data_IF_386972176932
#
_entry.id   IF_386972176932
#
_cell.length_a   1.000
_cell.length_b   1.000
_cell.length_c   1.000
_cell.angle_alpha   90.00
_cell.angle_beta   90.00
_cell.angle_gamma   90.00
#
_symmetry.space_group_name_H-M   'P 1'
#
loop_
_entity.id
_entity.type
_entity.pdbx_description
1 polymer ?
#
# COMPACT_ATOMS: atom_id res chain seq x y z
N UNK A 1 24.34 3.13 50.98
CA UNK A 1 24.33 2.81 49.75
C UNK A 1 23.34 1.97 49.22
N UNK A 2 22.43 3.38 49.04
CA UNK A 2 20.69 3.06 48.10
C UNK A 2 20.69 2.82 46.73
N UNK A 3 20.26 1.37 46.55
CA UNK A 3 20.23 1.12 45.23
C UNK A 3 19.47 1.59 44.06
N UNK A 4 20.47 2.42 43.17
CA UNK A 4 19.75 2.79 41.81
C UNK A 4 19.33 1.51 41.38
N UNK A 5 17.69 1.45 41.37
CA UNK A 5 17.11 0.39 40.53
C UNK A 5 16.67 1.49 39.42
N UNK A 6 17.66 1.75 38.30
CA UNK A 6 17.24 2.00 37.18
C UNK A 6 16.12 0.90 36.59
N UNK A 7 15.27 0.82 36.42
CA UNK A 7 14.50 0.12 35.70
C UNK A 7 14.47 0.82 34.52
N UNK A 8 15.46 0.62 33.60
CA UNK A 8 15.79 0.85 32.32
C UNK A 8 14.41 0.14 31.62
N UNK A 9 13.55 1.04 31.15
CA UNK A 9 11.79 0.74 30.38
C UNK A 9 12.46 -0.68 29.42
N UNK A 10 12.46 -1.54 29.78
CA UNK A 10 12.90 -2.79 28.79
C UNK A 10 11.84 -3.18 27.78
N UNK A 11 11.44 -2.55 26.73
CA UNK A 11 10.88 -2.77 25.66
C UNK A 11 10.59 -4.29 25.35
N UNK A 12 9.75 -4.82 26.60
CA UNK A 12 9.48 -6.19 26.19
C UNK A 12 9.01 -6.70 24.99
N UNK A 13 7.80 -5.34 23.96
CA UNK A 13 7.54 -5.88 23.12
C UNK A 13 8.53 -6.26 21.59
N UNK A 14 9.46 -5.54 21.99
CA UNK A 14 10.83 -5.47 21.04
C UNK A 14 11.52 -6.80 21.35
N UNK A 15 11.18 -7.61 22.71
CA UNK A 15 11.77 -9.15 22.86
C UNK A 15 11.30 -10.26 22.13
N UNK A 16 9.75 -9.80 21.32
CA UNK A 16 9.02 -11.27 20.71
C UNK A 16 10.04 -11.96 19.34
N UNK A 17 9.90 -12.87 18.73
CA UNK A 17 10.52 -12.83 17.55
C UNK A 17 10.19 -12.29 16.33
N UNK A 18 10.85 -12.03 15.66
CA UNK A 18 10.30 -11.03 14.55
C UNK A 18 9.03 -11.59 13.53
N UNK A 19 9.09 -12.93 13.57
CA UNK A 19 7.11 -13.48 13.33
C UNK A 19 6.30 -12.85 13.51
N UNK A 20 6.08 -12.98 15.27
CA UNK A 20 5.24 -12.39 16.10
C UNK A 20 4.84 -10.79 15.54
N UNK A 21 6.26 -10.39 15.26
CA UNK A 21 6.17 -8.60 15.09
C UNK A 21 5.58 -8.26 13.85
N UNK A 22 5.59 -8.88 12.80
CA UNK A 22 5.21 -9.38 11.61
C UNK A 22 3.85 -9.32 11.46
N UNK A 23 3.57 -10.42 12.30
CA UNK A 23 1.85 -10.83 12.88
C UNK A 23 0.94 -9.72 12.92
N UNK A 24 1.80 -8.96 14.08
CA UNK A 24 1.07 -7.46 14.72
C UNK A 24 1.11 -7.03 13.79
N UNK A 25 2.15 -6.39 13.28
CA UNK A 25 2.26 -4.96 12.31
C UNK A 25 1.20 -5.15 10.94
N UNK A 26 1.33 -6.73 10.08
CA UNK A 26 0.43 -6.80 9.36
C UNK A 26 -1.29 -6.41 9.58
N UNK A 27 -1.44 -6.68 10.79
CA UNK A 27 -2.93 -6.42 11.76
C UNK A 27 -3.22 -4.61 11.65
N UNK A 28 -2.14 -4.25 11.75
CA UNK A 28 -1.97 -2.48 12.12
C UNK A 28 -2.37 -1.54 10.98
N UNK A 29 -2.59 -0.43 10.91
CA UNK A 29 -2.84 0.48 10.02
C UNK A 29 -1.45 1.09 9.66
N UNK A 30 -1.33 1.11 8.69
CA UNK A 30 0.16 1.58 8.12
C UNK A 30 0.58 2.95 8.99
N UNK A 31 0.47 4.23 9.28
CA UNK A 31 0.56 5.22 10.03
C UNK A 31 1.06 4.97 11.65
N UNK A 32 0.29 3.47 12.01
CA UNK A 32 0.97 3.11 13.35
C UNK A 32 2.37 2.29 13.53
N UNK A 33 2.38 1.47 12.62
CA UNK A 33 3.83 1.19 12.04
C UNK A 33 4.89 1.98 11.63
N UNK A 34 5.11 3.17 10.94
CA UNK A 34 5.78 3.82 11.03
C UNK A 34 5.62 4.85 12.29
N UNK A 35 4.83 4.68 13.07
CA UNK A 35 5.25 5.77 14.42
C UNK A 35 6.14 4.76 15.46
N UNK A 36 5.94 3.05 15.28
CA UNK A 36 6.51 2.19 16.21
C UNK A 36 8.01 1.80 15.47
N UNK A 37 8.42 2.19 14.04
CA UNK A 37 9.74 2.57 13.85
C UNK A 37 10.72 3.28 14.95
N UNK A 38 10.09 3.93 15.89
CA UNK A 38 10.63 4.92 16.74
C UNK A 38 11.05 4.04 17.65
N UNK A 39 10.27 3.47 17.84
CA UNK A 39 10.28 2.65 19.58
C UNK A 39 11.37 1.93 19.71
N UNK A 40 11.61 0.84 18.89
CA UNK A 40 13.34 0.16 19.13
C UNK A 40 13.71 -0.30 18.03
N UNK A 41 15.34 -0.43 17.70
CA UNK A 41 16.04 -1.21 16.34
C UNK A 41 15.59 -2.08 15.95
N UNK A 42 14.90 -3.07 16.79
CA UNK A 42 14.05 -4.51 16.07
C UNK A 42 12.92 -3.99 15.00
N UNK A 43 11.93 -2.80 16.04
CA UNK A 43 10.44 -2.52 15.15
C UNK A 43 11.05 -1.85 14.07
N UNK A 44 12.42 -1.16 13.89
CA UNK A 44 12.81 -0.54 12.76
C UNK A 44 13.00 -1.43 11.40
N UNK A 45 13.29 -2.44 11.70
CA UNK A 45 13.70 -3.58 11.10
C UNK A 45 12.85 -4.22 10.68
N UNK A 46 11.70 -4.60 11.64
CA UNK A 46 10.54 -5.08 11.29
C UNK A 46 10.05 -3.96 10.01
N UNK A 47 9.55 -2.85 10.47
CA UNK A 47 9.06 -1.63 9.81
C UNK A 47 9.48 -1.75 8.47
N UNK A 48 10.88 -1.26 8.34
CA UNK A 48 11.57 -1.93 7.29
C UNK A 48 11.67 -3.06 5.91
N UNK A 49 11.26 -4.38 6.55
CA UNK A 49 10.78 -5.45 5.93
C UNK A 49 9.56 -5.68 5.95
N UNK A 50 8.58 -4.99 5.90
CA UNK A 50 7.37 -5.43 6.02
C UNK A 50 7.21 -5.76 4.57
N UNK A 51 6.15 -6.92 4.15
CA UNK A 51 5.79 -6.95 2.85
C UNK A 51 4.95 -6.70 1.90
N UNK A 52 3.62 -5.92 3.06
CA UNK A 52 2.43 -5.37 2.82
C UNK A 52 2.62 -3.69 3.11
N UNK A 53 1.70 -3.21 2.06
CA UNK A 53 1.32 -2.12 1.96
C UNK A 53 -0.18 -1.50 2.15
N UNK A 54 -1.05 -1.55 3.10
CA UNK A 54 -2.21 -0.95 2.59
C UNK A 54 -2.75 0.10 3.10
N UNK A 55 -3.37 1.26 2.20
CA UNK A 55 -3.50 3.14 2.32
C UNK A 55 -4.82 3.14 2.02
N UNK A 56 -5.68 3.13 2.90
CA UNK A 56 -6.91 3.90 2.55
C UNK A 56 -7.07 5.24 3.27
N UNK A 57 -7.07 6.01 1.95
CA UNK A 57 -7.53 7.74 2.37
C UNK A 57 -8.39 7.63 3.67
N UNK A 58 -9.73 7.19 3.44
CA UNK A 58 -10.73 7.72 4.14
C UNK A 58 -9.83 7.62 5.86
N UNK A 59 -9.19 6.86 6.50
CA UNK A 59 -8.14 6.89 7.52
C UNK A 59 -7.24 7.88 7.65
N UNK A 60 -7.22 8.90 6.61
CA UNK A 60 -6.82 10.28 6.59
C UNK A 60 -7.38 11.17 6.54
N UNK A 61 -8.87 10.97 6.32
CA UNK A 61 -9.45 12.03 5.92
C UNK A 61 -9.33 13.01 6.04
N UNK A 62 -8.82 13.47 7.57
CA UNK A 62 -8.17 15.03 7.97
C UNK A 62 -7.52 15.36 7.38
N UNK A 63 -6.83 14.82 6.83
CA UNK A 63 -5.26 15.32 5.84
C UNK A 63 -5.62 15.50 4.75
N UNK A 64 -5.02 16.88 4.48
CA UNK A 64 -5.17 17.63 2.82
C UNK A 64 -4.36 16.54 2.13
N UNK A 65 -5.00 16.02 1.00
CA UNK A 65 -3.75 15.46 -0.35
C UNK A 65 -2.54 15.37 -0.38
N UNK A 66 -1.77 16.59 -0.39
CA UNK A 66 -0.47 16.71 0.26
C UNK A 66 0.45 16.35 1.18
N UNK A 67 -0.17 16.37 2.18
CA UNK A 67 0.28 16.05 3.16
C UNK A 67 0.08 13.69 2.81
N UNK A 68 -0.99 13.33 2.93
CA UNK A 68 -0.92 12.02 2.51
C UNK A 68 0.12 11.69 1.43
N UNK A 69 -0.03 12.17 0.58
CA UNK A 69 1.30 12.35 -0.53
C UNK A 69 2.37 11.69 -0.13
N UNK A 70 3.03 13.25 0.49
CA UNK A 70 4.26 13.04 1.48
C UNK A 70 4.00 11.84 2.47
N UNK A 71 3.26 11.58 2.85
CA UNK A 71 3.48 10.26 4.17
C UNK A 71 3.72 9.41 3.04
N UNK A 72 2.79 8.92 2.13
CA UNK A 72 3.32 8.03 1.39
C UNK A 72 4.73 7.93 0.86
N UNK A 73 5.17 8.99 0.28
CA UNK A 73 6.08 9.05 -0.66
C UNK A 73 7.38 8.69 0.36
N UNK A 74 7.22 8.93 1.81
CA UNK A 74 7.90 9.04 2.64
C UNK A 74 8.26 7.85 3.33
N UNK A 75 6.91 6.91 3.22
CA UNK A 75 7.16 5.48 3.79
C UNK A 75 7.92 4.85 2.46
N UNK A 76 7.34 5.17 0.98
CA UNK A 76 8.36 4.37 0.43
C UNK A 76 9.88 4.54 0.35
N UNK A 77 9.96 5.18 0.81
CA UNK A 77 11.65 5.66 0.60
C UNK A 77 12.12 5.09 2.23
N UNK A 78 11.36 5.11 3.12
CA UNK A 78 12.28 4.05 3.99
C UNK A 78 12.60 2.48 4.24
N UNK A 79 11.73 1.90 3.35
CA UNK A 79 11.58 0.52 3.34
C UNK A 79 12.94 0.05 2.87
N UNK A 80 12.88 -1.22 2.86
CA UNK A 80 14.07 -2.16 2.46
C UNK A 80 14.49 -2.28 1.17
N UNK A 81 14.73 -3.23 0.53
CA UNK A 81 14.80 -3.40 -1.20
C UNK A 81 13.82 -4.53 -0.59
N UNK A 82 13.44 -5.24 -0.05
CA UNK A 82 12.84 -6.59 -0.42
C UNK A 82 11.32 -5.76 -1.27
N UNK A 83 10.94 -7.90 -1.78
CA UNK A 83 9.85 -7.85 -2.12
C UNK A 83 8.73 -7.53 -1.52
N UNK A 84 7.34 -6.93 -2.33
CA UNK A 84 6.15 -6.32 -1.50
C UNK A 84 4.93 -7.34 -1.95
N UNK A 85 4.79 -8.30 -1.06
CA UNK A 85 3.45 -9.18 -1.53
C UNK A 85 2.72 -8.57 -1.55
N UNK A 86 1.91 -7.66 -0.91
CA UNK A 86 0.67 -7.07 -1.25
C UNK A 86 0.68 -5.51 -1.23
N UNK A 87 0.48 -4.64 -2.12
CA UNK A 87 0.41 -3.12 -2.11
C UNK A 87 -1.80 -2.70 -2.20
N UNK A 88 -2.21 -2.18 -1.48
CA UNK A 88 -3.39 -2.24 -1.20
C UNK A 88 -3.33 -0.53 -1.26
N UNK A 89 -3.96 0.17 -2.17
CA UNK A 89 -4.49 1.99 -2.35
C UNK A 89 -5.94 1.97 -2.35
N UNK A 90 -6.61 2.61 -1.31
CA UNK A 90 -8.33 2.88 -1.34
C UNK A 90 -8.41 3.71 -1.23
N UNK A 91 -8.33 4.57 -2.73
CA UNK A 91 -8.71 6.44 -2.68
C UNK A 91 -10.31 6.56 -2.94
N UNK A 92 -11.09 6.43 -1.78
CA UNK A 92 -12.81 6.68 -1.38
C UNK A 92 -13.40 8.31 -1.19
N UNK A 93 -12.38 9.08 -1.95
CA UNK A 93 -12.70 10.42 -1.91
C UNK A 93 -13.01 11.46 -2.73
N UNK A 94 -13.45 12.19 -2.47
CA UNK A 94 -14.25 13.66 -3.82
C UNK A 94 -13.22 14.60 -3.52
N UNK A 95 -11.92 14.23 -2.75
CA UNK A 95 -10.73 15.15 -3.26
C UNK A 95 -9.78 14.76 -4.65
N UNK A 96 -9.80 16.00 -4.98
CA UNK A 96 -8.68 15.62 -6.54
C UNK A 96 -7.22 15.34 -6.18
N UNK A 97 -7.22 13.46 -6.70
CA UNK A 97 -6.10 13.04 -6.75
C UNK A 97 -4.97 13.21 -7.80
N UNK A 98 -3.96 13.27 -7.57
CA UNK A 98 -3.17 13.45 -8.60
C UNK A 98 -2.10 11.90 -9.19
N UNK A 99 -3.08 12.26 -10.27
CA UNK A 99 -2.56 10.91 -11.22
C UNK A 99 -1.33 10.35 -11.49
N UNK A 100 -0.35 11.54 -11.43
CA UNK A 100 1.25 11.18 -11.12
C UNK A 100 1.65 10.77 -10.12
N UNK A 101 1.63 10.77 -9.01
CA UNK A 101 1.53 10.27 -7.73
C UNK A 101 1.65 8.74 -7.31
N UNK A 102 -0.20 8.51 -7.85
CA UNK A 102 -0.80 7.24 -7.92
C UNK A 102 -0.06 6.40 -8.83
N UNK A 103 0.60 7.01 -9.89
CA UNK A 103 1.36 6.13 -11.29
C UNK A 103 3.02 5.82 -10.71
N UNK A 104 3.23 6.94 -9.86
CA UNK A 104 4.43 6.32 -9.00
C UNK A 104 4.79 5.51 -8.15
N UNK A 105 3.56 5.23 -7.08
CA UNK A 105 3.37 4.29 -6.18
C UNK A 105 2.81 2.88 -6.33
N UNK A 106 2.22 3.14 -7.65
CA UNK A 106 1.78 1.75 -8.68
C UNK A 106 3.61 1.41 -9.30
N UNK A 107 4.11 2.16 -9.73
CA UNK A 107 5.95 2.26 -10.22
C UNK A 107 6.29 1.51 -9.49
N UNK A 108 6.43 2.04 -7.93
CA UNK A 108 7.12 1.35 -7.04
C UNK A 108 6.61 -0.17 -6.17
N UNK A 109 5.16 -0.45 -6.20
CA UNK A 109 5.13 -1.67 -6.07
C UNK A 109 5.48 -2.62 -6.90
N UNK A 110 5.44 -2.23 -8.44
CA UNK A 110 5.78 -3.29 -9.66
C UNK A 110 7.75 -3.58 -9.53
N UNK A 111 8.22 -2.30 -9.63
CA UNK A 111 9.44 -2.63 -9.20
C UNK A 111 10.11 -3.61 -7.58
N UNK A 112 9.17 -3.33 -7.31
CA UNK A 112 9.16 -4.22 -5.90
C UNK A 112 8.63 -5.98 -5.81
N UNK A 113 8.47 -6.01 -7.16
CA UNK A 113 8.03 -7.64 -7.78
C UNK A 113 6.25 -7.93 -6.50
N UNK A 114 5.66 -6.86 -6.91
CA UNK A 114 4.15 -6.86 -5.79
C UNK A 114 3.67 -8.34 -6.41
N UNK A 115 2.88 -8.91 -5.77
CA UNK A 115 2.10 -10.52 -6.10
C UNK A 115 0.19 -9.24 -5.61
N UNK A 116 0.30 -8.95 -5.37
CA UNK A 116 -1.14 -8.97 -5.10
C UNK A 116 -1.29 -7.25 -5.58
N UNK A 117 -1.66 -6.67 -6.28
CA UNK A 117 -1.69 -5.29 -6.82
C UNK A 117 -3.26 -4.60 -6.02
N UNK A 118 -3.94 -4.46 -5.41
CA UNK A 118 -5.15 -4.34 -4.97
C UNK A 118 -6.05 -2.24 -4.97
N UNK A 119 -6.57 -1.91 -6.00
CA UNK A 119 -6.43 -0.44 -6.64
C UNK A 119 -8.18 -0.34 -6.05
N UNK A 120 -8.23 0.85 -5.57
CA UNK A 120 -10.22 1.46 -5.71
C UNK A 120 -9.83 2.97 -5.51
N UNK A 121 -10.20 3.13 -6.91
CA UNK A 121 -9.74 4.36 -7.18
C UNK A 121 -10.89 5.43 -7.69
N UNK A 122 -11.52 6.14 -6.76
CA UNK A 122 -12.42 6.83 -7.25
C UNK A 122 -12.16 8.16 -7.88
N UNK A 123 -13.44 8.25 -9.04
CA UNK A 123 -12.80 9.59 -9.81
C UNK A 123 -11.83 9.83 -10.36
N UNK A 124 -10.60 8.38 -10.65
CA UNK A 124 -9.84 8.01 -11.23
C UNK A 124 -9.69 7.46 -12.78
N UNK A 125 -8.93 8.34 -14.04
CA UNK A 125 -9.20 8.05 -15.05
C UNK A 125 -8.26 6.74 -15.08
N UNK A 126 -9.27 5.76 -15.91
CA UNK A 126 -8.76 4.52 -16.30
C UNK A 126 -7.20 4.52 -17.05
N UNK A 127 -7.36 5.62 -18.26
CA UNK A 127 -6.75 5.89 -19.52
C UNK A 127 -5.09 6.04 -18.70
N UNK A 128 -4.98 6.20 -17.37
CA UNK A 128 -3.64 6.64 -16.97
C UNK A 128 -3.20 5.63 -15.81
N UNK A 129 -3.45 4.39 -16.39
CA UNK A 129 -2.97 3.33 -15.40
C UNK A 129 -1.65 3.35 -16.13
N UNK A 130 -0.58 2.37 -14.88
CA UNK A 130 0.30 2.27 -15.83
C UNK A 130 1.03 1.21 -16.87
N UNK A 131 1.26 0.97 -17.70
CA UNK A 131 1.50 -0.36 -18.58
C UNK A 131 2.56 -1.12 -17.54
N UNK A 132 2.80 -0.87 -16.75
CA UNK A 132 4.34 -1.47 -15.98
C UNK A 132 3.47 -2.45 -14.85
N UNK A 133 2.04 -2.64 -14.89
CA UNK A 133 1.53 -3.70 -14.09
C UNK A 133 1.39 -4.87 -14.96
N UNK A 134 1.06 -4.27 -16.14
CA UNK A 134 0.80 -5.62 -17.22
C UNK A 134 2.24 -6.47 -17.83
N UNK A 135 3.15 -5.85 -17.44
CA UNK A 135 4.72 -6.39 -18.01
C UNK A 135 5.14 -7.37 -16.30
N UNK A 136 4.79 -7.09 -15.14
CA UNK A 136 5.33 -7.54 -14.21
C UNK A 136 4.73 -8.92 -14.03
N UNK A 137 6.21 -9.75 -13.61
CA UNK A 137 5.78 -11.23 -13.98
C UNK A 137 5.91 -11.81 -12.42
N UNK A 138 5.41 -10.98 -11.25
CA UNK A 138 5.21 -11.39 -10.09
C UNK A 138 3.85 -11.26 -9.87
N UNK A 139 3.42 -10.56 -10.25
CA UNK A 139 1.75 -9.96 -9.89
C UNK A 139 1.03 -11.30 -10.75
N UNK A 140 0.24 -11.84 -9.21
CA UNK A 140 -0.56 -12.95 -8.98
C UNK A 140 -2.17 -12.58 -8.94
N UNK A 141 -2.48 -11.67 -8.17
CA UNK A 141 -3.94 -10.88 -8.37
C UNK A 141 -3.58 -9.28 -8.95
N UNK A 142 -4.64 -9.10 -9.71
CA UNK A 142 -4.81 -7.24 -9.97
C UNK A 142 -6.36 -7.21 -9.72
N UNK A 143 -6.61 -6.58 -8.71
CA UNK A 143 -8.08 -5.92 -8.24
C UNK A 143 -7.93 -4.64 -8.57
N UNK A 144 -8.59 -4.12 -9.71
CA UNK A 144 -9.14 -2.72 -10.02
C UNK A 144 -10.50 -2.28 -9.76
N UNK A 145 -10.74 -1.45 -8.69
CA UNK A 145 -12.16 -0.44 -9.17
C UNK A 145 -12.00 0.88 -9.20
N UNK A 146 -12.57 1.64 -10.25
CA UNK A 146 -12.26 2.83 -10.48
C UNK A 146 -14.11 3.31 -10.60
N UNK A 147 -14.26 4.30 -9.60
CA UNK A 147 -15.66 4.80 -10.37
C UNK A 147 -16.02 5.25 -11.37
N UNK A 148 -17.14 5.85 -11.72
CA UNK A 148 -17.58 5.91 -12.73
C UNK A 148 -17.13 7.12 -13.35
N UNK A 149 -16.23 6.87 -14.61
CA UNK A 149 -16.19 8.45 -15.44
C UNK A 149 -17.45 9.02 -16.20
N UNK A 150 -17.85 10.26 -16.21
CA UNK A 150 -18.33 10.46 -17.04
C UNK A 150 -18.21 10.46 -18.53
N UNK A 151 -19.19 9.40 -18.75
CA UNK A 151 -18.88 8.72 -20.71
C UNK A 151 -18.18 9.03 -21.87
N UNK A 152 -17.03 8.94 -21.57
CA UNK A 152 -16.11 8.29 -22.59
C UNK A 152 -15.56 7.01 -22.91
N UNK A 153 -16.10 6.12 -23.65
CA UNK A 153 -15.67 5.05 -24.61
C UNK A 153 -15.42 3.88 -23.71
N UNK A 154 -15.84 2.96 -23.76
CA UNK A 154 -15.55 1.52 -23.73
C UNK A 154 -13.94 1.54 -23.69
N UNK A 155 -12.89 1.40 -23.26
CA UNK A 155 -11.73 0.45 -23.13
C UNK A 155 -11.26 -0.26 -24.29
N UNK A 156 -10.04 0.43 -24.46
CA UNK A 156 -8.89 0.27 -25.38
C UNK A 156 -7.83 -0.34 -23.98
N UNK A 157 -8.65 -1.18 -23.13
CA UNK A 157 -7.17 -2.25 -22.51
C UNK A 157 -6.91 -3.00 -24.04
N UNK A 158 -5.36 -2.87 -24.33
CA UNK A 158 -5.13 -3.85 -25.38
C UNK A 158 -5.48 -4.96 -25.04
N UNK A 159 -6.29 -5.66 -26.62
CA UNK A 159 -7.25 -6.92 -26.36
C UNK A 159 -6.72 -8.34 -26.27
N UNK A 160 -5.76 -8.33 -25.54
CA UNK A 160 -4.40 -9.31 -25.06
C UNK A 160 -3.85 -9.02 -24.04
N UNK A 161 -4.40 -8.84 -22.39
CA UNK A 161 -3.42 -8.85 -21.30
C UNK A 161 -2.90 -9.84 -20.70
N UNK A 162 -2.31 -10.71 -21.06
CA UNK A 162 -1.51 -12.03 -20.78
C UNK A 162 -1.11 -11.28 -19.18
N UNK A 163 -2.11 -11.58 -18.11
CA UNK A 163 -1.61 -11.55 -16.74
C UNK A 163 -1.21 -12.97 -17.00
N UNK A 164 -0.03 -12.84 -16.24
CA UNK A 164 0.86 -14.45 -15.76
C UNK A 164 -0.09 -15.31 -15.05
N UNK A 165 -1.13 -14.53 -13.97
CA UNK A 165 -1.75 -15.43 -12.72
C UNK A 165 -3.03 -14.96 -12.88
N UNK A 166 -4.18 -15.81 -13.36
CA UNK A 166 -5.52 -15.22 -13.44
C UNK A 166 -6.48 -14.90 -11.83
N UNK A 167 -7.16 -13.88 -11.95
CA UNK A 167 -8.61 -13.49 -11.89
C UNK A 167 -8.32 -12.07 -11.68
N UNK A 168 -9.16 -11.58 -12.84
CA UNK A 168 -9.45 -10.39 -12.87
C UNK A 168 -11.12 -10.29 -12.45
N UNK A 169 -11.24 -10.34 -10.88
CA UNK A 169 -12.83 -10.63 -10.71
C UNK A 169 -13.37 -8.80 -11.08
N UNK A 170 -14.10 -9.15 -12.47
CA UNK A 170 -14.60 -7.95 -12.66
C UNK A 170 -16.23 -7.64 -11.77
N UNK A 171 -16.40 -7.13 -10.55
CA UNK A 171 -17.55 -7.13 -10.22
C UNK A 171 -18.82 -6.13 -10.16
N UNK A 172 -18.81 -6.04 -11.62
CA UNK A 172 -20.22 -5.12 -11.73
C UNK A 172 -21.23 -5.12 -10.60
N UNK A 173 -21.02 -4.82 -9.91
CA UNK A 173 -22.16 -4.51 -9.00
C UNK A 173 -23.75 -3.63 -9.89
N UNK A 174 -24.51 -4.45 -10.49
CA UNK A 174 -25.53 -3.99 -11.04
C UNK A 174 -26.54 -3.62 -10.02
N UNK A 175 -27.49 -2.10 -9.75
CA UNK A 175 -27.87 -1.85 -8.81
C UNK A 175 -29.21 -2.44 -9.11
N UNK A 176 -29.93 -2.83 -8.47
CA UNK A 176 -31.60 -3.26 -8.63
C UNK A 176 -32.15 -2.09 -6.84
#
# INVERSE_FOLDING_TARGET
MESDDEESGVDRISMLPTEILHNILSSMRIRIVVRMRRLSRKWKEVCESLQFICLKYSEFEHWKYERFARFVNNLLLIRSKVDLHTFELVFDSCHPQNYNDVRMWIGYAVKHNVEVLDLILDGYDKTVLPLCIFTCHSLQELNLSMGEAPDLGALLLPDIINLPSQKVDSQLCGCG
#
